data_IF_257621148150
#
_entry.id   IF_257621148150
#
_cell.length_a   1.000
_cell.length_b   1.000
_cell.length_c   1.000
_cell.angle_alpha   90.00
_cell.angle_beta   90.00
_cell.angle_gamma   90.00
#
_symmetry.space_group_name_H-M   'P 1'
#
loop_
_entity.id
_entity.type
_entity.pdbx_description
1 polymer ?
#
# COMPACT_ATOMS: atom_id res chain seq x y z
N UNK A 1 -6.55 -2.10 13.07
CA UNK A 1 -4.86 -1.72 12.82
C UNK A 1 -4.61 -0.14 12.46
N UNK A 2 -3.33 0.93 12.96
CA UNK A 2 -3.18 2.23 12.83
C UNK A 2 -2.26 2.06 12.18
N UNK A 3 -1.82 3.66 11.51
CA UNK A 3 -0.45 3.54 10.37
C UNK A 3 0.78 3.77 12.03
N UNK A 4 0.19 4.17 12.72
CA UNK A 4 1.63 3.94 13.85
C UNK A 4 1.91 2.40 14.11
N UNK A 5 0.59 1.43 13.86
CA UNK A 5 1.26 0.16 13.96
C UNK A 5 1.52 -0.14 12.59
N UNK A 6 1.36 -0.13 11.97
CA UNK A 6 1.83 -0.65 10.50
C UNK A 6 3.49 -0.04 10.46
N UNK A 7 4.10 1.32 10.97
CA UNK A 7 5.10 1.72 11.10
C UNK A 7 5.95 1.05 11.60
N UNK A 8 5.25 0.06 13.28
CA UNK A 8 6.01 -0.70 13.79
C UNK A 8 6.30 -2.11 13.40
N UNK A 9 5.30 -2.52 12.50
CA UNK A 9 5.58 -4.20 12.20
C UNK A 9 6.99 -4.57 11.59
N UNK A 10 7.16 -5.22 11.92
CA UNK A 10 8.48 -6.02 11.36
C UNK A 10 8.35 -7.73 10.43
N UNK A 11 7.17 -8.11 10.45
CA UNK A 11 7.17 -9.60 10.13
C UNK A 11 6.78 -9.67 8.97
N UNK A 12 5.78 -8.42 8.41
CA UNK A 12 5.28 -9.03 7.31
C UNK A 12 5.34 -7.13 6.36
N UNK A 13 5.59 -7.27 5.28
CA UNK A 13 5.65 -5.98 4.61
C UNK A 13 4.58 -5.11 5.12
N UNK A 14 5.10 -4.19 5.43
CA UNK A 14 4.26 -2.65 4.96
C UNK A 14 4.78 -1.46 4.21
N UNK A 15 3.21 -0.83 4.01
CA UNK A 15 3.92 0.34 3.05
C UNK A 15 2.60 1.60 3.91
N UNK A 16 3.04 2.63 3.94
CA UNK A 16 2.61 3.97 4.29
C UNK A 16 2.88 4.65 2.94
N UNK A 17 1.37 5.52 2.74
CA UNK A 17 1.14 6.89 1.76
C UNK A 17 0.71 7.84 2.07
N UNK A 18 0.63 9.16 2.08
CA UNK A 18 0.04 9.93 1.74
C UNK A 18 -1.48 10.02 1.13
N UNK A 19 -1.81 11.31 1.31
CA UNK A 19 -3.13 11.68 0.63
C UNK A 19 -3.65 11.49 -0.63
N UNK A 20 -2.19 11.95 -1.53
CA UNK A 20 -1.92 11.54 -3.10
C UNK A 20 -2.13 10.05 -3.68
N UNK A 21 -1.68 9.15 -2.75
CA UNK A 21 -0.91 7.81 -3.17
C UNK A 21 0.30 7.95 -2.92
N UNK A 22 1.41 8.81 -3.16
CA UNK A 22 2.63 8.65 -2.54
C UNK A 22 2.73 7.94 -2.03
N UNK A 23 3.84 6.96 -2.09
CA UNK A 23 4.75 6.08 -0.51
C UNK A 23 5.54 6.99 0.04
N UNK A 24 5.48 7.52 1.57
CA UNK A 24 6.34 8.07 2.24
C UNK A 24 7.07 6.96 3.39
N UNK A 25 6.32 5.61 3.04
CA UNK A 25 7.30 4.67 4.73
C UNK A 25 7.11 3.43 4.07
N UNK A 26 8.40 2.50 4.01
CA UNK A 26 8.23 1.50 3.70
C UNK A 26 9.58 0.59 4.99
N UNK A 27 9.06 -0.87 5.50
CA UNK A 27 9.71 -1.37 6.43
C UNK A 27 10.34 -2.18 5.60
N UNK A 28 11.72 -3.20 6.67
CA UNK A 28 12.72 -3.27 6.00
C UNK A 28 12.05 -4.82 5.03
N UNK A 29 11.07 -5.58 6.26
CA UNK A 29 10.50 -6.61 5.30
C UNK A 29 9.87 -6.09 3.41
N UNK A 30 9.14 -4.92 3.53
CA UNK A 30 8.77 -4.63 2.19
C UNK A 30 10.00 -4.49 1.13
N UNK A 31 11.00 -4.17 1.78
CA UNK A 31 12.48 -4.08 0.84
C UNK A 31 12.64 -5.17 0.32
N UNK A 32 13.15 -6.65 0.98
CA UNK A 32 13.53 -7.62 1.30
C UNK A 32 12.08 -8.53 0.51
N UNK A 33 11.31 -7.92 0.37
CA UNK A 33 9.70 -9.30 -0.85
C UNK A 33 10.10 -8.31 -2.08
N UNK A 34 9.56 -6.80 -1.66
CA UNK A 34 9.62 -6.34 -3.51
C UNK A 34 10.77 -5.93 -4.16
N UNK A 35 11.90 -5.75 -3.34
CA UNK A 35 13.32 -5.27 -4.04
C UNK A 35 13.56 -3.95 -4.24
N UNK A 36 12.76 -2.86 -3.84
CA UNK A 36 13.15 -1.54 -3.85
C UNK A 36 13.68 -1.42 -1.93
N UNK A 37 14.70 -0.48 -1.86
CA UNK A 37 15.10 0.11 -0.97
C UNK A 37 14.12 1.02 -0.75
N UNK A 38 14.24 1.47 0.61
CA UNK A 38 13.47 2.71 1.49
C UNK A 38 13.68 3.97 0.43
N UNK A 39 14.85 4.15 0.35
CA UNK A 39 15.41 5.42 -0.52
C UNK A 39 14.77 6.09 -1.94
N UNK A 40 15.18 4.64 -2.34
CA UNK A 40 14.93 4.55 -4.11
C UNK A 40 12.85 5.15 -4.05
N UNK A 41 11.84 3.96 -2.91
CA UNK A 41 10.70 4.17 -3.47
C UNK A 41 10.14 5.40 -2.53
N UNK A 42 10.47 5.89 -2.00
CA UNK A 42 9.61 6.86 -1.03
C UNK A 42 9.27 7.93 -2.22
N UNK A 43 8.67 8.99 -2.37
CA UNK A 43 7.91 9.95 -3.15
C UNK A 43 7.15 8.86 -4.60
N UNK A 44 7.71 8.19 -4.69
CA UNK A 44 6.98 7.21 -5.90
C UNK A 44 5.65 7.02 -5.76
N UNK A 45 4.44 6.91 -6.91
CA UNK A 45 3.74 5.71 -6.71
C UNK A 45 3.16 5.04 -5.99
N UNK A 46 2.68 4.53 -5.34
CA UNK A 46 1.82 3.25 -5.17
C UNK A 46 1.68 1.98 -6.13
N UNK A 47 1.23 3.04 -7.05
CA UNK A 47 1.03 2.29 -8.50
C UNK A 47 2.48 1.28 -8.88
N UNK A 48 3.52 1.83 -8.25
CA UNK A 48 4.75 1.01 -8.82
C UNK A 48 4.58 -0.62 -8.36
N UNK A 49 3.96 -0.58 -7.30
CA UNK A 49 3.81 -2.15 -6.27
C UNK A 49 2.17 -2.72 -7.02
N UNK A 50 2.13 -2.30 -7.78
CA UNK A 50 0.62 -2.89 -8.31
C UNK A 50 0.86 -3.17 -9.72
N UNK A 51 0.06 -4.38 -10.61
CA UNK A 51 0.35 -4.83 -11.84
C UNK A 51 -0.34 -4.18 -12.85
N UNK A 52 0.36 -3.40 -14.08
CA UNK A 52 -0.14 -2.40 -14.75
C UNK A 52 -1.46 -2.65 -15.05
N UNK A 53 -2.19 -3.89 -15.69
CA UNK A 53 -3.37 -4.31 -16.09
C UNK A 53 -4.69 -4.02 -14.40
N UNK A 54 -4.15 -3.25 -13.06
CA UNK A 54 -5.08 -3.41 -12.11
C UNK A 54 -4.88 -1.88 -12.27
N UNK A 55 -4.13 -0.72 -12.58
CA UNK A 55 -4.22 0.49 -12.27
C UNK A 55 -4.32 1.18 -12.43
N UNK A 56 -5.88 1.25 -13.47
CA UNK A 56 -7.01 1.63 -13.85
C UNK A 56 -8.11 1.68 -12.51
N UNK A 57 -8.03 0.56 -12.18
CA UNK A 57 -9.12 -0.35 -11.17
C UNK A 57 -8.65 0.82 -9.90
N UNK A 58 -7.36 0.51 -9.44
CA UNK A 58 -6.38 1.49 -8.45
C UNK A 58 -6.96 2.95 -8.12
N UNK A 59 -6.93 3.48 -9.30
CA UNK A 59 -7.31 4.47 -9.61
C UNK A 59 -8.20 5.31 -9.54
N UNK A 60 -9.33 4.31 -9.70
CA UNK A 60 -11.05 4.68 -9.62
C UNK A 60 -11.20 4.23 -8.31
N UNK A 61 -10.86 3.60 -7.74
CA UNK A 61 -11.15 3.28 -6.44
C UNK A 61 -10.71 4.24 -5.37
N UNK A 62 -9.38 4.45 -5.15
CA UNK A 62 -8.60 5.82 -4.66
C UNK A 62 -9.16 7.02 -5.32
N UNK A 63 -9.82 7.60 -6.44
CA UNK A 63 -10.77 8.33 -6.52
C UNK A 63 -11.80 8.67 -5.85
N UNK A 64 -12.76 7.28 -5.96
CA UNK A 64 -14.02 7.53 -5.14
C UNK A 64 -13.49 7.19 -3.68
N UNK A 65 -12.76 6.86 -3.04
CA UNK A 65 -12.55 7.32 -2.07
C UNK A 65 -12.71 8.53 -1.35
N UNK A 66 -11.68 9.51 -1.75
CA UNK A 66 -11.56 11.23 -1.83
C UNK A 66 -12.54 11.17 -1.95
N UNK A 67 -13.63 11.57 -2.81
CA UNK A 67 -14.65 12.10 -2.74
C UNK A 67 -15.43 11.83 -1.93
N UNK A 68 -16.01 10.47 -1.59
CA UNK A 68 -16.83 10.01 -0.79
C UNK A 68 -16.23 10.04 0.63
N UNK A 69 -15.26 9.82 0.45
CA UNK A 69 -14.71 9.08 2.43
C UNK A 69 -15.44 7.93 2.88
N UNK A 70 -15.77 7.28 2.05
CA UNK A 70 -16.62 6.01 2.61
C UNK A 70 -15.82 4.76 1.85
N UNK A 71 -14.99 4.52 2.59
CA UNK A 71 -13.53 3.06 2.06
C UNK A 71 -14.67 2.03 2.07
N UNK A 72 -14.51 1.15 0.81
CA UNK A 72 -14.94 -0.13 0.68
C UNK A 72 -14.45 -1.72 0.98
N UNK A 73 -12.99 -1.15 0.86
CA UNK A 73 -12.30 -2.35 1.36
C UNK A 73 -10.91 -1.91 2.09
N UNK A 74 -11.49 -1.22 3.10
CA UNK A 74 -9.97 -0.69 4.30
C UNK A 74 -10.56 -1.44 5.31
N UNK A 75 -10.35 -1.92 6.19
CA UNK A 75 -10.74 -2.75 7.70
C UNK A 75 -10.73 -4.46 7.37
N UNK A 76 -10.37 -4.67 6.11
CA UNK A 76 -10.59 -5.98 5.73
C UNK A 76 -9.32 -6.53 5.06
N UNK A 77 -9.03 -7.99 4.91
CA UNK A 77 -8.23 -8.83 4.26
C UNK A 77 -8.82 -9.23 2.91
N UNK A 78 -7.77 -8.26 1.76
CA UNK A 78 -7.80 -8.68 0.58
C UNK A 78 -7.07 -9.13 -0.12
N UNK A 79 -6.97 -10.41 -0.98
CA UNK A 79 -6.08 -10.62 -1.81
C UNK A 79 -6.04 -10.21 -2.88
N UNK A 80 -4.57 -9.64 -3.21
CA UNK A 80 -4.56 -8.91 -4.49
C UNK A 80 -3.56 -9.41 -4.81
N UNK A 81 -2.79 -8.87 -6.14
CA UNK A 81 -1.76 -9.13 -6.42
C UNK A 81 -0.87 -8.05 -6.77
N UNK A 82 0.23 -8.49 -6.62
CA UNK A 82 1.70 -7.32 -6.34
C UNK A 82 2.32 -7.41 -7.40
N UNK A 83 3.82 -6.36 -7.37
CA UNK A 83 4.61 -7.15 -8.15
C UNK A 83 5.99 -5.99 -7.69
N UNK A 84 6.69 -7.06 -7.59
CA UNK A 84 7.92 -6.70 -7.58
C UNK A 84 8.61 -5.48 -8.69
N UNK A 85 10.10 -5.38 -7.85
CA UNK A 85 11.12 -3.86 -8.67
C UNK A 85 11.80 -5.18 -9.74
N UNK A 86 11.34 -6.12 -10.21
CA UNK A 86 12.39 -6.62 -11.63
C UNK A 86 10.85 -7.42 -12.26
N UNK A 87 9.40 -6.91 -11.91
CA UNK A 87 8.37 -7.44 -12.42
C UNK A 87 8.08 -8.36 -12.57
N UNK A 88 8.60 -9.35 -10.98
CA UNK A 88 7.74 -10.56 -10.87
C UNK A 88 6.21 -10.13 -9.90
N UNK A 89 5.17 -10.97 -10.09
CA UNK A 89 3.91 -10.90 -9.97
C UNK A 89 3.64 -11.88 -8.89
N UNK A 90 2.57 -11.41 -7.81
CA UNK A 90 2.40 -12.46 -6.95
C UNK A 90 1.33 -12.42 -6.15
N UNK A 91 0.61 -13.19 -5.37
CA UNK A 91 -0.51 -12.94 -4.67
C UNK A 91 -0.46 -12.68 -3.38
N UNK A 92 -0.69 -11.42 -2.77
CA UNK A 92 -1.08 -11.39 -1.46
C UNK A 92 -1.72 -10.86 -0.45
N UNK A 93 -1.99 -10.82 0.60
CA UNK A 93 -3.05 -10.32 1.20
C UNK A 93 -2.76 -9.23 1.46
N UNK A 94 -3.78 -8.12 1.62
CA UNK A 94 -3.33 -7.24 1.89
C UNK A 94 -4.60 -6.63 2.98
N UNK A 95 -4.15 -5.77 3.62
CA UNK A 95 -5.13 -5.24 4.81
C UNK A 95 -4.46 -3.63 5.25
N UNK A 96 -5.67 -2.85 4.21
CA UNK A 96 -5.46 -1.30 4.07
C UNK A 96 -6.23 -0.57 5.29
N UNK A 97 -5.80 0.42 5.49
CA UNK A 97 -6.57 1.08 6.60
C UNK A 97 -5.71 2.58 6.23
N UNK A 98 -6.62 3.87 6.69
CA UNK A 98 -6.94 5.31 6.56
C UNK A 98 -7.02 5.81 7.27
N UNK A 99 -6.56 6.98 7.60
CA UNK A 99 -6.52 7.89 8.92
C UNK A 99 -6.41 9.26 8.39
N UNK A 100 -7.25 10.18 8.68
CA UNK A 100 -7.15 11.89 8.47
C UNK A 100 -5.88 12.68 9.88
N UNK A 101 -5.29 12.64 9.26
CA UNK A 101 -4.40 13.40 10.21
C UNK A 101 -4.29 15.36 9.26
N UNK A 102 -4.49 16.19 10.44
CA UNK A 102 -4.76 17.69 9.75
C UNK A 102 -5.27 17.76 8.83
N UNK A 103 -6.41 16.94 8.70
CA UNK A 103 -7.19 17.78 7.73
C UNK A 103 -7.04 16.65 5.85
N UNK A 104 -5.92 15.54 6.04
CA UNK A 104 -5.37 15.44 4.67
C UNK A 104 -5.28 13.49 5.42
N UNK A 105 -5.87 13.22 4.03
CA UNK A 105 -5.74 11.72 4.48
C UNK A 105 -4.34 11.14 4.23
N UNK A 106 -4.12 10.01 5.13
CA UNK A 106 -3.17 9.23 4.83
C UNK A 106 -3.69 7.58 5.35
N UNK A 107 -2.61 6.80 4.38
CA UNK A 107 -3.07 5.08 4.18
C UNK A 107 -1.91 4.28 4.25
N UNK A 108 -1.91 2.90 5.14
CA UNK A 108 -0.97 2.10 5.21
C UNK A 108 -1.58 0.86 4.96
N UNK A 109 -0.79 -0.26 4.52
CA UNK A 109 -1.59 -1.18 4.56
C UNK A 109 -0.13 -2.44 4.87
N UNK A 110 -0.44 -3.79 5.32
CA UNK A 110 0.15 -4.89 5.33
C UNK A 110 0.10 -5.50 4.29
N UNK A 111 0.88 -6.14 3.53
CA UNK A 111 1.19 -6.84 2.63
C UNK A 111 1.65 -8.15 2.50
N UNK A 112 1.20 -9.37 2.79
CA UNK A 112 1.18 -10.29 3.27
C UNK A 112 1.57 -11.67 2.34
N UNK A 113 2.58 -11.83 1.71
CA UNK A 113 2.64 -12.72 0.20
C UNK A 113 1.84 -14.15 0.50
N UNK A 114 1.28 -14.31 -0.41
CA UNK A 114 0.90 -16.24 -0.50
C UNK A 114 1.45 -16.77 -1.51
N UNK A 115 1.26 -18.17 -1.24
CA UNK A 115 2.30 -19.05 -2.32
C UNK A 115 1.14 -19.33 -3.38
#
# INVERSE_FOLDING_TARGET
MTIDEAIRETEVPSVVADGQGMITYVNARFEAVFGWSKDEIVGKSLTIIIPRTLHDAHHLGFSRFLVTGKPTLLGQALSLRSVTRDGREFDAEHFIVAEQRDGQWAFAATIRPLR
#
